data_IF_127396225359
#
_entry.id   IF_127396225359
#
_cell.length_a   1.000
_cell.length_b   1.000
_cell.length_c   1.000
_cell.angle_alpha   90.00
_cell.angle_beta   90.00
_cell.angle_gamma   90.00
#
_symmetry.space_group_name_H-M   'P 1'
#
loop_
_entity.id
_entity.type
_entity.pdbx_description
1 polymer ?
#
# COMPACT_ATOMS: atom_id res chain seq x y z
N UNK A 1 -50.46 -59.49 -42.29
CA UNK A 1 -49.15 -59.02 -41.46
C UNK A 1 -48.96 -57.65 -40.77
N UNK A 2 -49.35 -57.69 -39.84
CA UNK A 2 -49.45 -56.82 -38.44
C UNK A 2 -48.41 -56.18 -37.16
N UNK A 3 -48.01 -54.94 -37.34
CA UNK A 3 -47.02 -54.78 -36.29
C UNK A 3 -47.13 -54.69 -34.83
N UNK A 4 -47.03 -55.29 -34.10
CA UNK A 4 -46.54 -54.78 -32.69
C UNK A 4 -46.71 -53.60 -31.81
N UNK A 5 -47.91 -53.02 -31.70
CA UNK A 5 -47.73 -51.60 -30.81
C UNK A 5 -46.80 -51.93 -29.48
N UNK A 6 -45.92 -50.72 -29.55
CA UNK A 6 -44.87 -50.75 -28.25
C UNK A 6 -45.67 -49.55 -27.20
N UNK A 7 -45.98 -49.69 -26.26
CA UNK A 7 -46.18 -49.43 -25.23
C UNK A 7 -45.57 -48.83 -24.36
N UNK A 8 -45.16 -47.46 -24.31
CA UNK A 8 -43.76 -47.16 -23.55
C UNK A 8 -44.61 -46.55 -22.02
N UNK A 9 -44.07 -47.39 -20.69
CA UNK A 9 -45.13 -47.19 -19.62
C UNK A 9 -44.07 -46.34 -18.98
N UNK A 10 -44.43 -44.88 -19.14
CA UNK A 10 -44.23 -43.79 -18.60
C UNK A 10 -44.35 -43.46 -16.93
N UNK A 11 -43.33 -44.15 -16.10
CA UNK A 11 -43.10 -43.94 -14.48
C UNK A 11 -42.98 -42.62 -14.28
N UNK A 12 -44.16 -41.45 -14.26
CA UNK A 12 -43.75 -40.27 -13.59
C UNK A 12 -44.34 -40.84 -11.94
N UNK A 13 -43.41 -40.42 -11.24
CA UNK A 13 -43.54 -40.17 -9.82
C UNK A 13 -44.32 -39.09 -8.98
N UNK A 14 -45.56 -39.36 -8.16
CA UNK A 14 -46.47 -37.77 -8.05
C UNK A 14 -45.23 -36.77 -7.50
N UNK A 15 -43.93 -37.18 -7.22
CA UNK A 15 -42.71 -36.07 -6.68
C UNK A 15 -42.50 -35.65 -7.62
N UNK A 16 -41.90 -36.05 -9.03
CA UNK A 16 -42.08 -35.12 -9.67
C UNK A 16 -42.06 -33.89 -10.37
N UNK A 17 -43.78 -33.51 -9.68
CA UNK A 17 -44.56 -32.41 -10.02
C UNK A 17 -44.36 -31.61 -8.66
N UNK A 18 -44.00 -31.85 -7.51
CA UNK A 18 -43.89 -31.08 -6.48
C UNK A 18 -42.61 -29.93 -6.45
N UNK A 19 -41.57 -30.72 -7.49
CA UNK A 19 -40.12 -30.08 -7.41
C UNK A 19 -40.20 -28.24 -9.06
N UNK A 20 -41.49 -28.58 -9.54
CA UNK A 20 -41.34 -27.53 -10.44
C UNK A 20 -42.60 -26.10 -9.76
N UNK A 21 -43.10 -26.11 -8.65
CA UNK A 21 -43.08 -25.03 -8.05
C UNK A 21 -42.61 -24.23 -6.94
N UNK A 22 -41.62 -25.21 -6.64
CA UNK A 22 -40.51 -24.36 -6.26
C UNK A 22 -40.07 -22.76 -5.94
N UNK A 23 -40.36 -21.99 -5.21
CA UNK A 23 -39.83 -20.37 -5.72
C UNK A 23 -37.71 -20.60 -5.49
N UNK A 24 -37.65 -19.95 -7.01
CA UNK A 24 -36.60 -20.07 -7.47
C UNK A 24 -35.88 -19.13 -6.51
N UNK A 25 -35.09 -19.26 -5.33
CA UNK A 25 -34.23 -18.90 -4.69
C UNK A 25 -33.34 -17.76 -5.15
N UNK A 26 -33.60 -16.76 -5.65
CA UNK A 26 -32.36 -15.95 -6.32
C UNK A 26 -31.09 -16.22 -5.47
N UNK A 27 -29.98 -16.84 -6.75
CA UNK A 27 -28.42 -16.99 -5.90
C UNK A 27 -28.12 -15.81 -5.48
N UNK A 28 -27.62 -15.24 -4.17
CA UNK A 28 -26.92 -13.73 -3.57
C UNK A 28 -26.19 -13.58 -5.25
N UNK A 29 -25.75 -12.31 -5.23
CA UNK A 29 -25.28 -11.64 -6.06
C UNK A 29 -23.93 -12.02 -5.45
N UNK A 30 -23.24 -12.06 -5.94
CA UNK A 30 -21.84 -12.19 -5.60
C UNK A 30 -21.27 -10.85 -6.22
N UNK A 31 -21.43 -9.67 -5.15
CA UNK A 31 -20.93 -8.34 -4.93
C UNK A 31 -19.13 -8.99 -5.28
N UNK A 32 -18.40 -8.65 -6.38
CA UNK A 32 -17.46 -8.61 -6.63
C UNK A 32 -16.29 -7.95 -5.62
N UNK A 33 -15.55 -8.11 -4.63
CA UNK A 33 -14.54 -7.69 -4.16
C UNK A 33 -14.26 -5.74 -5.09
N UNK A 34 -14.30 -4.70 -4.09
CA UNK A 34 -14.21 -3.85 -5.07
C UNK A 34 -12.51 -3.61 -4.80
N UNK A 35 -11.48 -3.92 -6.01
CA UNK A 35 -10.51 -4.44 -5.56
C UNK A 35 -9.81 -2.60 -4.74
N UNK A 36 -8.94 -3.00 -3.72
CA UNK A 36 -8.43 -2.36 -2.88
C UNK A 36 -7.38 -2.06 -3.33
N UNK A 37 -7.63 -0.46 -3.34
CA UNK A 37 -6.78 0.44 -3.76
C UNK A 37 -5.10 0.11 -3.75
N UNK A 38 -4.50 -0.09 -4.74
CA UNK A 38 -2.69 -0.68 -4.32
C UNK A 38 -2.21 0.67 -3.61
N UNK A 39 -1.77 0.41 -2.26
CA UNK A 39 -0.64 1.11 -1.65
C UNK A 39 0.39 2.78 -2.15
N UNK A 40 0.18 3.39 -2.14
CA UNK A 40 1.28 4.54 -2.81
C UNK A 40 2.85 3.99 -2.58
N UNK A 41 3.04 3.93 -3.84
CA UNK A 41 4.50 3.74 -4.21
C UNK A 41 5.32 5.21 -4.58
N UNK A 42 6.54 5.16 -3.90
CA UNK A 42 7.59 6.69 -4.28
C UNK A 42 8.19 5.59 -5.48
N UNK A 43 9.01 6.72 -6.31
CA UNK A 43 9.44 6.76 -6.97
C UNK A 43 11.18 6.90 -6.87
N UNK A 44 12.03 6.01 -7.22
CA UNK A 44 13.85 6.03 -6.93
C UNK A 44 14.21 6.87 -7.32
N UNK A 45 14.93 7.36 -7.34
CA UNK A 45 16.17 8.50 -7.39
C UNK A 45 17.74 8.13 -6.82
N UNK A 46 18.55 8.43 -7.75
CA UNK A 46 19.87 8.11 -7.67
C UNK A 46 20.77 8.96 -6.55
N UNK A 47 19.92 10.13 -6.38
CA UNK A 47 20.77 11.31 -5.63
C UNK A 47 20.54 10.41 -4.52
N UNK A 48 21.82 10.27 -3.68
CA UNK A 48 20.98 10.72 -2.10
C UNK A 48 21.79 12.07 -1.37
N UNK A 49 20.63 11.86 0.00
CA UNK A 49 21.05 13.26 0.91
C UNK A 49 20.32 14.24 0.81
N UNK A 50 19.33 14.22 -0.67
CA UNK A 50 18.69 16.06 -0.64
C UNK A 50 17.48 15.68 -0.71
N UNK A 51 16.60 16.31 0.15
CA UNK A 51 14.69 16.39 -0.23
C UNK A 51 14.31 17.06 -1.16
N UNK A 52 13.64 16.40 -1.93
CA UNK A 52 12.77 16.28 -2.95
C UNK A 52 11.07 16.01 -3.02
N UNK A 53 10.70 16.97 -3.67
CA UNK A 53 8.95 17.07 -4.00
C UNK A 53 8.97 15.96 -4.91
N UNK A 54 7.76 14.98 -4.96
CA UNK A 54 7.62 14.01 -5.75
C UNK A 54 6.29 13.46 -5.90
N UNK A 55 5.53 12.78 -6.39
CA UNK A 55 4.46 12.35 -6.59
C UNK A 55 4.53 10.56 -6.25
N UNK A 56 3.68 10.16 -5.77
CA UNK A 56 3.66 8.25 -6.15
C UNK A 56 3.63 7.84 -7.34
N UNK A 57 4.03 7.02 -7.90
CA UNK A 57 3.66 5.69 -9.19
C UNK A 57 2.64 5.98 -9.32
N UNK A 58 1.69 5.35 -8.23
CA UNK A 58 0.65 5.00 -8.86
C UNK A 58 -0.91 6.11 -7.96
N UNK A 59 -0.26 6.84 -7.69
CA UNK A 59 -1.25 8.04 -7.18
C UNK A 59 -0.43 9.16 -7.57
N UNK A 60 -1.32 10.37 -7.26
CA UNK A 60 -1.30 12.04 -7.61
C UNK A 60 -1.01 12.73 -6.08
N UNK A 61 -0.75 11.53 -5.25
CA UNK A 61 -0.99 12.64 -4.03
C UNK A 61 0.85 12.83 -3.67
N UNK A 62 1.12 14.55 -3.71
CA UNK A 62 2.56 14.92 -3.50
C UNK A 62 3.25 14.41 -1.73
N UNK A 63 4.30 13.62 -2.09
CA UNK A 63 4.48 13.70 -1.40
C UNK A 63 6.91 14.34 -1.14
N UNK A 64 7.39 14.51 -0.25
CA UNK A 64 8.61 14.68 -0.07
C UNK A 64 9.53 13.42 0.41
N UNK A 65 10.52 13.67 -0.28
CA UNK A 65 11.65 12.16 0.60
C UNK A 65 13.11 12.87 0.33
N UNK A 66 13.85 11.73 0.77
CA UNK A 66 15.49 12.09 0.93
C UNK A 66 15.93 10.64 1.10
N UNK A 67 16.79 9.93 0.39
CA UNK A 67 17.46 8.97 0.41
C UNK A 67 18.75 9.07 1.04
N UNK A 68 18.78 8.10 1.42
CA UNK A 68 20.69 7.44 2.37
C UNK A 68 21.48 6.80 1.25
N UNK A 69 22.46 6.32 1.77
CA UNK A 69 23.71 6.31 0.66
C UNK A 69 23.11 4.43 0.98
N UNK A 70 22.56 4.11 1.55
CA UNK A 70 22.40 2.63 1.44
C UNK A 70 20.81 2.38 0.48
N UNK A 71 20.63 3.45 0.54
CA UNK A 71 19.04 3.60 -0.62
C UNK A 71 18.25 3.39 0.26
N UNK A 72 17.54 3.13 1.55
CA UNK A 72 16.61 3.30 2.28
C UNK A 72 15.74 4.80 1.87
N UNK A 73 14.79 5.23 2.45
CA UNK A 73 13.94 6.74 2.15
C UNK A 73 13.54 7.42 3.38
N UNK A 74 13.10 7.99 3.91
CA UNK A 74 12.46 8.97 4.40
C UNK A 74 11.38 9.33 3.98
N UNK A 75 10.07 9.43 3.93
CA UNK A 75 9.13 10.12 3.22
C UNK A 75 8.18 10.89 4.24
N UNK A 76 7.64 12.05 3.71
CA UNK A 76 6.80 13.15 4.54
C UNK A 76 5.46 13.43 3.37
N UNK A 77 4.23 13.08 3.61
CA UNK A 77 3.19 13.40 2.71
C UNK A 77 2.30 14.95 3.68
N UNK A 78 0.96 14.61 2.69
CA UNK A 78 0.62 15.89 3.07
C UNK A 78 -0.16 15.69 4.77
N UNK A 79 -0.99 14.61 5.11
CA UNK A 79 -1.58 14.32 6.05
C UNK A 79 -0.91 13.05 6.75
N UNK A 80 0.44 12.14 6.37
CA UNK A 80 0.76 11.53 7.00
C UNK A 80 2.25 11.56 8.01
N UNK A 81 2.63 11.18 8.59
CA UNK A 81 3.82 11.44 9.42
C UNK A 81 5.42 11.01 8.99
N UNK A 82 6.25 11.38 9.26
CA UNK A 82 7.42 10.84 8.59
C UNK A 82 7.00 9.21 8.52
N UNK A 83 7.56 8.57 7.69
CA UNK A 83 8.06 7.23 7.07
C UNK A 83 9.00 6.83 6.54
N UNK A 84 9.87 5.74 7.28
CA UNK A 84 11.21 5.27 6.82
C UNK A 84 10.50 4.12 6.14
N UNK A 85 11.41 4.19 4.87
CA UNK A 85 11.07 2.96 3.58
C UNK A 85 12.47 2.40 3.27
N UNK A 86 12.81 1.54 4.29
CA UNK A 86 13.51 0.39 5.00
C UNK A 86 14.41 -0.15 3.43
N UNK A 87 15.10 -0.29 2.86
CA UNK A 87 15.76 -0.38 1.52
C UNK A 87 15.85 -2.65 2.09
N UNK A 88 15.12 -3.41 1.54
CA UNK A 88 14.89 -4.77 1.81
C UNK A 88 16.61 -5.54 1.13
N UNK A 89 16.67 -4.96 0.55
CA UNK A 89 18.57 -5.35 0.03
C UNK A 89 19.87 -5.03 1.02
N UNK A 90 19.24 -3.93 2.10
CA UNK A 90 19.94 -4.26 2.82
C UNK A 90 19.66 -4.86 4.16
N UNK A 91 21.08 -5.74 4.74
CA UNK A 91 20.78 -6.73 5.26
C UNK A 91 20.34 -6.15 7.16
N UNK A 92 19.22 -6.94 7.03
CA UNK A 92 18.68 -6.46 8.45
C UNK A 92 19.65 -6.58 9.42
N UNK A 93 19.83 -5.55 10.37
CA UNK A 93 19.85 -5.41 11.79
C UNK A 93 18.98 -5.33 12.81
N UNK A 94 18.98 -4.76 13.46
CA UNK A 94 18.21 -4.42 14.73
C UNK A 94 17.17 -3.61 14.40
N UNK A 95 16.37 -3.53 14.65
CA UNK A 95 15.11 -2.32 13.98
C UNK A 95 15.26 -1.23 15.18
N UNK A 96 15.20 -0.07 15.05
CA UNK A 96 14.82 0.83 16.18
C UNK A 96 13.59 0.76 16.73
N UNK A 97 13.65 1.01 18.10
CA UNK A 97 12.07 0.90 18.97
C UNK A 97 11.27 1.72 18.63
N UNK A 98 11.44 2.84 17.86
CA UNK A 98 10.61 3.91 17.81
C UNK A 98 9.97 3.81 16.19
N UNK A 99 10.43 2.36 15.81
CA UNK A 99 9.71 2.25 14.30
C UNK A 99 9.05 1.39 14.03
N UNK A 100 7.19 1.55 13.96
CA UNK A 100 6.38 1.10 13.85
C UNK A 100 6.09 0.63 12.32
N UNK A 101 5.93 -0.71 12.24
CA UNK A 101 5.59 -1.42 10.86
C UNK A 101 4.48 -0.96 10.06
N UNK A 102 3.72 -0.77 9.26
CA UNK A 102 2.96 -0.24 8.63
C UNK A 102 2.16 -1.31 7.45
N UNK A 103 3.47 -1.49 6.30
CA UNK A 103 3.51 -2.54 5.59
C UNK A 103 4.42 -2.58 4.84
N UNK A 104 4.62 -3.77 3.99
CA UNK A 104 5.63 -3.69 2.79
C UNK A 104 5.17 -3.66 1.25
N UNK A 105 6.10 -2.98 1.00
CA UNK A 105 6.29 -2.59 -0.54
C UNK A 105 7.56 -3.62 -1.45
N UNK A 106 7.49 -3.09 -2.78
CA UNK A 106 7.71 -3.94 -3.53
C UNK A 106 9.44 -4.45 -2.82
N UNK A 107 9.63 -3.31 -2.75
CA UNK A 107 11.64 -2.82 -2.43
C UNK A 107 11.62 -2.67 -0.76
N UNK A 108 10.68 -2.75 -0.18
CA UNK A 108 10.91 -1.67 1.39
C UNK A 108 10.11 -2.38 2.20
N UNK A 109 10.47 -2.56 3.71
CA UNK A 109 9.42 -2.54 4.35
C UNK A 109 9.33 -1.31 5.03
N UNK A 110 8.27 -0.44 5.01
CA UNK A 110 7.73 0.81 5.56
C UNK A 110 7.41 0.79 7.20
N UNK A 111 7.85 2.01 7.64
CA UNK A 111 7.55 1.80 9.24
C UNK A 111 7.24 3.68 9.23
N UNK A 112 6.39 3.59 10.79
CA UNK A 112 5.98 4.62 10.62
C UNK A 112 6.95 5.28 11.68
N UNK A 113 7.32 6.63 11.94
CA UNK A 113 8.64 7.41 13.22
C UNK A 113 7.31 7.97 14.21
N UNK A 114 6.80 7.54 14.54
CA UNK A 114 5.48 8.41 15.43
C UNK A 114 6.60 9.59 17.03
N UNK A 115 7.95 8.98 17.04
CA UNK A 115 8.42 9.98 18.19
C UNK A 115 10.16 9.27 17.72
N UNK A 116 10.88 10.80 18.62
CA UNK A 116 12.27 10.10 18.65
C UNK A 116 12.66 11.17 17.04
N UNK A 117 14.41 10.50 17.25
CA UNK A 117 14.92 11.32 15.82
C UNK A 117 13.66 10.77 14.38
N UNK A 118 13.52 12.27 13.56
CA UNK A 118 13.01 12.55 12.22
C UNK A 118 11.70 11.68 12.51
N UNK A 119 11.04 12.07 13.98
CA UNK A 119 9.55 11.78 13.63
C UNK A 119 9.16 13.26 13.50
N UNK A 120 9.32 14.30 13.45
CA UNK A 120 9.10 15.88 14.00
C UNK A 120 10.15 16.91 12.48
N UNK A 121 8.87 17.66 11.91
CA UNK A 121 9.39 18.69 10.91
C UNK A 121 10.71 19.24 12.07
N UNK A 122 10.87 19.53 13.28
CA UNK A 122 12.07 20.19 13.81
C UNK A 122 13.01 19.56 13.85
N UNK A 123 13.29 18.24 14.05
CA UNK A 123 14.45 17.38 13.62
C UNK A 123 15.03 17.43 12.61
N UNK A 124 14.13 18.27 11.63
CA UNK A 124 14.84 17.95 9.98
C UNK A 124 15.55 19.70 9.99
N UNK A 125 14.37 20.29 10.48
CA UNK A 125 14.92 22.20 10.10
C UNK A 125 16.47 22.07 10.57
N UNK A 126 16.28 21.30 11.83
CA UNK A 126 17.40 21.70 12.81
C UNK A 126 18.75 21.38 12.68
N UNK A 127 18.91 20.43 11.98
CA UNK A 127 19.89 19.14 11.66
C UNK A 127 20.93 19.07 10.55
N UNK A 128 21.82 18.97 10.30
CA UNK A 128 22.26 18.52 9.05
C UNK A 128 22.29 17.41 8.11
N UNK A 129 22.20 16.37 9.69
CA UNK A 129 21.95 14.82 8.75
C UNK A 129 21.05 14.03 9.97
N UNK A 130 20.79 12.94 10.06
CA UNK A 130 19.89 12.38 10.63
C UNK A 130 20.12 11.25 11.16
N UNK A 131 20.05 10.24 12.84
CA UNK A 131 20.74 8.72 12.44
C UNK A 131 19.25 8.48 12.53
N UNK A 132 18.80 7.51 11.63
CA UNK A 132 17.83 6.32 12.03
C UNK A 132 17.98 5.03 11.42
N UNK A 133 17.55 4.15 12.02
CA UNK A 133 18.07 3.01 11.93
C UNK A 133 19.57 2.38 11.69
N UNK A 134 20.28 3.13 12.34
CA UNK A 134 21.67 3.03 12.41
C UNK A 134 22.36 3.27 10.30
N UNK A 135 21.52 3.96 9.95
CA UNK A 135 21.64 4.91 8.54
C UNK A 135 21.38 6.20 9.15
N UNK A 136 22.34 7.03 8.15
CA UNK A 136 22.44 8.34 8.59
C UNK A 136 21.56 8.96 6.77
N UNK A 137 20.56 9.67 7.48
CA UNK A 137 20.30 10.69 6.00
C UNK A 137 20.69 11.90 6.38
N UNK A 138 21.44 12.74 5.23
CA UNK A 138 22.02 14.17 5.15
C UNK A 138 20.33 14.64 5.00
N UNK A 139 20.73 15.90 5.17
CA UNK A 139 19.38 16.55 5.33
C UNK A 139 19.62 17.94 4.38
N UNK A 140 20.21 17.58 3.12
CA UNK A 140 19.71 18.71 2.25
C UNK A 140 18.41 19.09 1.24
N UNK A 141 17.64 20.41 1.41
CA UNK A 141 17.06 20.99 1.27
C UNK A 141 15.94 21.02 1.40
N UNK A 142 15.92 20.33 2.86
CA UNK A 142 14.64 20.08 3.47
C UNK A 142 13.41 20.79 3.40
N UNK A 143 13.86 22.31 4.13
CA UNK A 143 13.00 23.65 4.32
C UNK A 143 12.03 24.17 3.22
N UNK A 144 13.10 24.29 2.04
CA UNK A 144 12.61 24.18 0.63
C UNK A 144 11.46 23.06 -0.04
N UNK A 145 11.81 22.11 -0.14
CA UNK A 145 10.91 21.03 -0.53
C UNK A 145 9.74 20.72 0.31
N UNK A 146 10.12 21.06 2.05
CA UNK A 146 8.80 21.11 2.86
C UNK A 146 7.81 22.48 2.65
N UNK A 147 8.67 23.44 2.17
CA UNK A 147 7.39 24.69 1.85
C UNK A 147 6.93 24.30 0.65
N UNK A 148 7.49 23.68 -0.47
CA UNK A 148 6.77 23.39 -1.66
C UNK A 148 5.65 22.03 -1.65
N UNK A 149 5.91 21.44 -0.94
CA UNK A 149 5.03 20.32 -0.33
C UNK A 149 3.49 21.11 0.51
N UNK A 150 4.05 22.08 1.24
CA UNK A 150 2.86 22.93 2.06
C UNK A 150 2.10 23.42 0.76
N UNK A 151 2.33 24.03 0.24
CA UNK A 151 1.75 24.71 -0.91
C UNK A 151 1.14 23.56 -1.89
N UNK A 152 1.41 22.45 -1.76
CA UNK A 152 0.57 21.43 -2.59
C UNK A 152 -0.29 20.66 -2.01
N UNK A 153 -0.35 20.81 -0.69
CA UNK A 153 -1.53 20.41 0.36
C UNK A 153 -2.66 21.14 0.68
N UNK A 154 -2.62 22.54 0.47
CA UNK A 154 -3.34 23.49 0.00
C UNK A 154 -4.69 23.30 -0.66
#
# INVERSE_FOLDING_TARGET
MTAPDMATVLHTHPDDLAAQNAPKVQAPQVVAPVAKAEAPRIRLRDESGIWALSQFENSPEPYISVRSDKGSYIVKTCTGDFQYYKNMSVRSGRLAANLMFDRMDRHFEVYNIPYGNGSFVVNWTESKSLLINNEYFPNLAFEMAYSDLQQRCM
#
